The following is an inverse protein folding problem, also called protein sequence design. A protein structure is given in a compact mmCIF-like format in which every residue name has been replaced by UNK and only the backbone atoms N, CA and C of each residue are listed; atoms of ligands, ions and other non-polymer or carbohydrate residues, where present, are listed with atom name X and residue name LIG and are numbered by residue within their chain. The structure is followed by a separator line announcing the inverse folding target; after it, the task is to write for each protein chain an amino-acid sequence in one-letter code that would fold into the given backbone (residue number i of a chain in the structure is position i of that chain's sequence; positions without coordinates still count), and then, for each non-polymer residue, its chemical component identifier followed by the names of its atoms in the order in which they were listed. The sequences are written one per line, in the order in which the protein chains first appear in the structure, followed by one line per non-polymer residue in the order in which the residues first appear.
data_IF_609388017947
#
_entry.id   IF_609388017947
#
_cell.length_a   1.000
_cell.length_b   1.000
_cell.length_c   1.000
_cell.angle_alpha   90.00
_cell.angle_beta   90.00
_cell.angle_gamma   90.00
#
_symmetry.space_group_name_H-M   'P 1'
#
loop_
_entity.id
_entity.type
_entity.pdbx_description
1 polymer ?
#
# COMPACT_ATOMS: atom_id res chain seq x y z
N UNK A 1 7.89 44.29 -11.05
CA UNK A 1 8.32 42.92 -9.84
C UNK A 1 7.93 42.67 -8.71
N UNK A 2 7.54 41.33 -8.95
CA UNK A 2 6.82 39.98 -8.17
C UNK A 2 7.12 40.15 -6.53
N UNK A 3 6.09 40.21 -5.80
CA UNK A 3 6.70 39.62 -4.53
C UNK A 3 6.77 38.42 -4.56
N UNK A 4 8.03 37.90 -4.71
CA UNK A 4 8.35 36.44 -4.72
C UNK A 4 8.08 35.78 -3.66
N UNK A 5 7.46 35.08 -3.64
CA UNK A 5 6.85 33.96 -2.41
C UNK A 5 7.83 33.53 -1.58
N UNK A 6 8.11 34.01 -0.56
CA UNK A 6 8.72 32.95 0.52
C UNK A 6 9.04 32.11 0.96
N UNK A 7 7.82 31.36 0.16
CA UNK A 7 7.20 29.98 1.08
C UNK A 7 7.64 29.16 -0.09
N UNK A 8 7.86 29.50 -1.28
CA UNK A 8 8.53 28.94 -2.55
C UNK A 8 9.67 29.12 -2.91
N UNK A 9 10.80 29.83 -2.20
CA UNK A 9 11.79 30.24 -1.97
C UNK A 9 12.10 28.89 -0.89
N UNK A 10 11.51 28.89 0.22
CA UNK A 10 11.83 27.97 1.05
C UNK A 10 11.80 26.58 0.49
N UNK A 11 10.58 26.30 0.15
CA UNK A 11 10.33 25.23 -0.71
C UNK A 11 11.37 24.30 -1.50
N UNK A 12 11.98 25.03 -2.58
CA UNK A 12 12.56 24.79 -3.55
C UNK A 12 14.28 25.29 -2.70
N UNK A 13 14.96 25.20 -1.66
CA UNK A 13 15.37 25.21 -1.19
C UNK A 13 15.92 23.66 -0.01
N UNK A 14 14.83 23.65 0.16
CA UNK A 14 14.41 22.31 0.83
C UNK A 14 14.29 21.23 -0.09
N UNK A 15 13.58 21.10 -1.26
CA UNK A 15 13.79 20.34 -2.62
C UNK A 15 14.89 19.74 -3.04
N UNK A 16 16.67 21.18 -2.87
CA UNK A 16 17.80 20.61 -3.60
C UNK A 16 18.41 19.96 -2.16
N UNK A 17 18.13 20.16 -1.36
CA UNK A 17 18.50 19.57 -0.17
C UNK A 17 18.32 18.24 -0.53
N UNK A 18 17.07 17.90 -0.59
CA UNK A 18 16.46 16.77 -1.07
C UNK A 18 17.51 15.79 -1.89
N UNK A 19 17.16 16.19 -3.52
CA UNK A 19 17.72 16.06 -4.49
C UNK A 19 19.31 15.55 -4.06
N UNK A 20 19.94 16.55 -3.27
CA UNK A 20 21.21 16.62 -3.10
C UNK A 20 21.65 14.88 -2.38
N UNK A 21 20.94 15.07 -1.31
CA UNK A 21 21.66 13.86 -0.42
C UNK A 21 20.96 12.59 -0.94
N UNK A 22 20.32 12.44 -1.86
CA UNK A 22 19.87 11.19 -2.47
C UNK A 22 20.32 10.80 -3.57
N UNK A 23 20.68 11.94 -4.64
CA UNK A 23 22.14 11.48 -5.68
C UNK A 23 23.23 11.24 -5.01
N UNK A 24 23.52 11.78 -3.77
CA UNK A 24 24.61 11.68 -3.26
C UNK A 24 25.00 10.06 -2.63
N UNK A 25 23.97 9.28 -2.61
CA UNK A 25 23.98 8.17 -2.01
C UNK A 25 24.48 7.07 -3.76
N UNK A 26 24.33 7.40 -4.49
CA UNK A 26 24.40 6.97 -6.03
C UNK A 26 25.66 6.90 -6.24
N UNK A 27 26.00 8.86 -6.41
CA UNK A 27 27.05 8.99 -7.08
C UNK A 27 28.24 9.27 -5.89
N UNK A 28 27.80 9.54 -4.31
CA UNK A 28 28.88 9.74 -3.42
C UNK A 28 29.35 11.39 -3.72
N UNK A 29 30.29 11.11 -4.43
CA UNK A 29 31.88 12.52 -4.57
C UNK A 29 31.02 13.78 -5.19
N UNK A 30 30.32 13.36 -6.35
CA UNK A 30 29.69 14.48 -7.05
C UNK A 30 28.84 15.75 -6.75
N UNK A 31 28.13 14.73 -5.43
CA UNK A 31 26.87 15.53 -4.64
C UNK A 31 27.18 15.99 -3.32
N UNK A 32 28.78 15.46 -2.91
CA UNK A 32 29.27 16.11 -1.68
C UNK A 32 28.89 17.81 -1.74
N UNK A 33 28.68 18.11 -0.25
CA UNK A 33 28.68 19.71 -0.39
C UNK A 33 30.04 20.67 -1.40
N UNK A 34 30.83 19.82 -1.21
CA UNK A 34 32.38 20.59 -1.51
C UNK A 34 32.16 21.13 -3.21
N UNK A 35 32.09 19.64 -3.93
CA UNK A 35 32.18 19.39 -5.09
C UNK A 35 30.37 20.27 -5.65
N UNK A 36 29.58 20.26 -5.14
CA UNK A 36 27.76 20.76 -5.83
C UNK A 36 27.82 22.29 -5.63
N UNK A 37 28.99 22.86 -4.70
CA UNK A 37 28.82 23.95 -4.20
C UNK A 37 29.87 24.85 -5.63
N UNK A 38 30.78 24.32 -6.44
CA UNK A 38 32.39 24.64 -7.30
C UNK A 38 31.43 25.07 -8.10
N UNK A 39 32.18 26.48 -7.98
CA UNK A 39 31.88 27.32 -9.25
C UNK A 39 30.58 28.33 -9.31
N UNK A 40 29.66 27.91 -8.23
CA UNK A 40 28.56 28.48 -8.09
C UNK A 40 28.04 28.73 -6.94
N UNK A 41 29.41 28.75 -5.62
CA UNK A 41 28.48 29.86 -4.68
C UNK A 41 29.62 28.98 -3.55
N UNK A 42 29.41 29.47 -2.34
CA UNK A 42 29.77 28.97 -1.27
C UNK A 42 29.29 27.95 -0.66
N UNK A 43 29.78 27.50 0.26
CA UNK A 43 29.52 25.93 1.06
C UNK A 43 28.46 26.64 2.36
N UNK A 44 28.84 27.78 2.71
CA UNK A 44 27.88 28.20 3.82
C UNK A 44 26.63 28.90 2.92
N UNK A 45 26.53 29.77 1.81
CA UNK A 45 25.92 29.73 0.63
C UNK A 45 24.85 29.09 0.64
N UNK A 46 24.90 27.35 -0.07
CA UNK A 46 24.61 26.73 -0.15
C UNK A 46 23.64 26.02 1.20
N UNK A 47 24.43 25.70 2.27
CA UNK A 47 23.65 25.25 3.72
C UNK A 47 22.85 25.82 3.68
N UNK A 48 22.60 27.24 3.77
CA UNK A 48 21.75 28.24 3.84
C UNK A 48 20.21 27.98 2.95
N UNK A 49 20.61 27.82 1.89
CA UNK A 49 20.02 27.73 0.76
C UNK A 49 19.00 26.97 1.00
N UNK A 50 20.00 25.25 1.32
CA UNK A 50 19.57 24.00 1.68
C UNK A 50 18.51 24.02 2.87
N UNK A 51 18.29 25.21 3.81
CA UNK A 51 17.77 25.82 4.53
C UNK A 51 16.97 26.48 4.49
N UNK A 52 16.37 26.63 3.55
CA UNK A 52 15.12 27.41 2.47
C UNK A 52 15.45 28.92 2.68
N UNK A 53 16.57 29.53 3.29
CA UNK A 53 17.51 30.95 3.20
C UNK A 53 17.47 31.61 1.59
N UNK A 54 16.69 33.14 1.57
CA UNK A 54 16.82 33.38 -0.17
C UNK A 54 18.39 33.38 -0.31
N UNK A 55 18.70 33.44 -0.99
CA UNK A 55 19.59 33.79 -2.51
C UNK A 55 19.65 34.46 -3.43
N UNK A 56 20.67 34.86 -4.66
CA UNK A 56 19.85 35.47 -5.59
C UNK A 56 19.67 34.21 -6.77
N UNK A 57 18.34 34.56 -7.48
CA UNK A 57 17.34 33.95 -8.28
C UNK A 57 19.08 32.81 -9.33
N UNK A 58 19.70 33.32 -9.86
CA UNK A 58 20.93 32.89 -10.77
C UNK A 58 21.42 31.74 -10.06
N UNK A 59 21.90 31.81 -8.93
CA UNK A 59 22.22 30.90 -7.68
C UNK A 59 21.25 29.42 -7.64
N UNK A 60 20.18 29.48 -7.79
CA UNK A 60 19.34 28.70 -7.69
C UNK A 60 18.99 28.13 -9.12
N UNK A 61 18.91 28.92 -10.14
CA UNK A 61 19.15 27.86 -11.44
C UNK A 61 20.11 27.17 -12.01
N UNK A 62 21.80 28.01 -11.25
CA UNK A 62 22.89 27.07 -11.53
C UNK A 62 23.04 25.94 -10.68
N UNK A 63 22.45 25.53 -9.79
CA UNK A 63 21.92 24.33 -8.65
C UNK A 63 21.03 24.07 -9.26
N UNK A 64 19.79 24.00 -9.31
CA UNK A 64 18.77 23.12 -10.25
C UNK A 64 19.82 22.60 -11.74
N UNK A 65 20.22 23.22 -12.52
CA UNK A 65 20.83 22.64 -13.91
C UNK A 65 21.65 21.64 -13.67
N UNK A 66 22.54 21.53 -12.31
CA UNK A 66 23.05 20.48 -11.97
C UNK A 66 21.91 18.94 -11.88
N UNK A 67 21.15 19.10 -11.74
CA UNK A 67 19.61 18.16 -11.67
C UNK A 67 18.89 18.20 -12.80
N UNK A 68 19.11 18.83 -13.83
CA UNK A 68 18.27 18.90 -15.11
C UNK A 68 17.06 19.27 -14.77
N UNK A 69 17.20 20.56 -13.84
CA UNK A 69 15.80 20.88 -13.33
C UNK A 69 15.75 22.48 -13.48
N UNK A 70 14.46 23.03 -13.31
CA UNK A 70 14.59 24.79 -13.96
C UNK A 70 13.88 25.11 -12.11
N UNK A 71 14.29 26.39 -12.24
CA UNK A 71 13.78 27.32 -10.96
C UNK A 71 12.75 28.06 -11.91
N UNK A 72 11.45 28.48 -11.04
CA UNK A 72 10.32 28.73 -11.55
C UNK A 72 9.03 29.17 -10.48
N UNK A 73 8.16 29.73 -10.63
CA UNK A 73 6.98 29.77 -9.79
C UNK A 73 6.07 30.23 -10.97
N UNK A 74 5.12 29.78 -10.36
CA UNK A 74 3.59 30.06 -11.11
C UNK A 74 2.44 29.69 -10.47
N UNK A 75 2.18 30.76 -9.77
CA UNK A 75 1.02 31.04 -9.16
C UNK A 75 -0.59 30.61 -9.68
N UNK A 76 -0.78 30.68 -10.92
CA UNK A 76 -1.95 30.25 -11.50
C UNK A 76 -1.69 28.79 -11.74
N UNK A 77 -1.04 28.26 -11.71
CA UNK A 77 -0.71 26.33 -12.04
C UNK A 77 -1.22 26.46 -10.41
N UNK A 78 -0.36 26.48 -9.22
CA UNK A 78 -0.37 26.60 -7.96
C UNK A 78 -2.11 26.58 -7.60
N UNK A 79 -2.78 27.59 -7.82
CA UNK A 79 -4.42 27.69 -7.62
C UNK A 79 -5.12 27.01 -8.32
N UNK A 80 -5.08 26.50 -9.39
CA UNK A 80 -5.48 25.68 -10.98
C UNK A 80 -5.68 24.50 -9.97
N UNK A 81 -4.43 23.86 -9.35
CA UNK A 81 -4.14 22.51 -8.60
C UNK A 81 -4.78 22.17 -7.47
N UNK A 82 -4.99 23.66 -6.33
CA UNK A 82 -5.35 23.84 -5.28
C UNK A 82 -6.81 23.25 -5.66
N UNK A 83 -7.31 23.99 -6.06
CA UNK A 83 -9.07 24.04 -6.68
C UNK A 83 -9.26 22.50 -7.45
N UNK A 84 -8.53 21.78 -7.84
CA UNK A 84 -8.82 20.19 -8.46
C UNK A 84 -8.55 19.42 -7.27
N UNK A 85 -7.68 19.72 -6.51
CA UNK A 85 -7.30 18.72 -5.38
C UNK A 85 -8.76 18.48 -4.22
N UNK A 86 -9.21 19.56 -4.16
CA UNK A 86 -10.37 19.49 -3.28
C UNK A 86 -11.46 18.55 -3.81
N UNK A 87 -11.75 18.29 -5.08
CA UNK A 87 -12.46 17.60 -6.10
C UNK A 87 -12.19 15.97 -6.08
N UNK A 88 -10.77 16.10 -6.19
CA UNK A 88 -9.95 15.03 -6.10
C UNK A 88 -10.34 13.75 -4.64
N UNK A 89 -10.03 14.69 -3.56
CA UNK A 89 -10.23 14.17 -2.36
C UNK A 89 -11.53 13.92 -2.13
N UNK A 90 -12.98 14.73 -2.29
CA UNK A 90 -14.36 14.11 -2.32
C UNK A 90 -14.62 12.89 -3.28
N UNK A 91 -13.75 12.90 -4.63
CA UNK A 91 -13.50 11.78 -5.24
C UNK A 91 -12.97 10.47 -4.71
N UNK A 92 -11.81 10.74 -4.02
CA UNK A 92 -11.43 9.69 -3.33
C UNK A 92 -12.31 9.21 -2.05
N UNK A 93 -12.61 9.80 -1.14
CA UNK A 93 -13.65 9.55 -0.35
C UNK A 93 -14.72 8.64 -0.41
N UNK A 94 -15.65 9.35 -2.05
CA UNK A 94 -16.69 8.42 -2.28
C UNK A 94 -15.95 7.24 -3.24
N UNK A 95 -15.12 6.76 -3.94
CA UNK A 95 -14.28 5.73 -4.12
C UNK A 95 -14.96 5.92 -5.67
N UNK A 96 -14.98 6.92 -6.34
CA UNK A 96 -15.01 7.21 -7.64
C UNK A 96 -13.84 7.85 -8.80
N UNK A 97 -13.74 6.16 -8.75
CA UNK A 97 -12.69 5.93 -9.55
C UNK A 97 -13.07 6.57 -11.30
N UNK A 98 -14.11 6.87 -11.93
CA UNK A 98 -13.91 7.97 -12.88
C UNK A 98 -13.50 9.56 -12.51
N UNK A 99 -13.96 9.96 -11.91
CA UNK A 99 -13.84 11.03 -11.58
C UNK A 99 -12.36 11.01 -10.62
N UNK A 100 -11.79 10.57 -10.31
CA UNK A 100 -10.45 10.29 -9.15
C UNK A 100 -9.43 10.12 -10.63
N UNK A 101 -9.74 9.47 -11.75
CA UNK A 101 -8.80 9.82 -12.80
C UNK A 101 -9.13 10.63 -13.60
N UNK A 102 -9.97 11.54 -14.12
CA UNK A 102 -10.21 12.80 -14.85
C UNK A 102 -9.58 13.91 -13.85
N UNK A 103 -9.78 14.06 -12.82
CA UNK A 103 -8.86 15.40 -11.80
C UNK A 103 -7.39 14.99 -12.32
N UNK A 104 -6.85 13.68 -12.00
CA UNK A 104 -5.77 13.47 -12.10
C UNK A 104 -4.83 13.80 -13.34
N UNK A 105 -5.65 13.83 -14.96
CA UNK A 105 -5.11 13.39 -15.89
C UNK A 105 -5.53 14.96 -15.96
N UNK A 106 -6.62 15.96 -15.66
CA UNK A 106 -6.58 17.67 -15.80
C UNK A 106 -5.19 17.94 -15.22
N UNK A 107 -5.13 17.69 -13.84
CA UNK A 107 -3.57 18.07 -13.21
C UNK A 107 -2.61 17.81 -13.76
N UNK A 108 -2.24 16.53 -14.56
CA UNK A 108 -1.00 15.72 -15.31
C UNK A 108 -0.76 16.94 -16.77
N UNK A 109 -2.10 17.61 -17.04
CA UNK A 109 -2.15 17.90 -18.49
C UNK A 109 -1.20 19.35 -18.47
N UNK A 110 -2.11 20.07 -17.04
CA UNK A 110 -1.56 21.25 -16.74
C UNK A 110 0.00 21.10 -16.46
N UNK A 111 0.20 20.64 -15.62
CA UNK A 111 1.39 19.97 -15.09
C UNK A 111 2.77 19.58 -16.49
N UNK A 112 2.28 19.42 -17.26
CA UNK A 112 3.04 19.05 -18.64
C UNK A 112 4.25 19.66 -19.01
N UNK A 113 3.72 21.12 -18.92
CA UNK A 113 4.09 21.98 -19.71
C UNK A 113 5.24 23.15 -18.94
N UNK A 114 5.13 22.41 -17.34
CA UNK A 114 6.27 22.72 -16.06
C UNK A 114 7.26 21.90 -15.51
N UNK A 115 6.67 20.59 -15.91
CA UNK A 115 7.02 18.91 -15.06
C UNK A 115 9.07 19.38 -15.35
N UNK A 116 9.19 19.87 -15.99
CA UNK A 116 11.30 19.91 -15.91
C UNK A 116 11.11 21.24 -14.20
N UNK A 117 10.74 21.88 -13.99
CA UNK A 117 10.71 23.03 -12.46
C UNK A 117 10.54 22.23 -11.57
N UNK A 118 11.20 22.05 -10.69
CA UNK A 118 11.49 21.26 -8.76
C UNK A 118 10.10 21.39 -8.58
N UNK A 119 9.49 22.04 -8.19
CA UNK A 119 8.27 21.83 -7.72
C UNK A 119 7.67 20.95 -8.79
N UNK A 120 7.51 21.29 -9.73
CA UNK A 120 6.28 21.10 -10.31
C UNK A 120 6.66 19.53 -10.92
N UNK A 121 7.52 19.18 -10.83
CA UNK A 121 8.27 17.87 -10.80
C UNK A 121 7.74 16.91 -10.28
N UNK A 122 7.86 17.15 -9.00
CA UNK A 122 7.29 16.32 -7.60
C UNK A 122 5.43 16.14 -8.08
N UNK A 123 5.00 17.44 -7.93
CA UNK A 123 3.03 17.65 -8.47
C UNK A 123 3.08 16.50 -9.66
N UNK A 124 4.24 16.67 -10.57
CA UNK A 124 3.66 15.59 -11.71
C UNK A 124 3.76 13.92 -11.38
N UNK A 125 4.92 13.66 -10.76
CA UNK A 125 5.02 12.34 -10.32
C UNK A 125 4.09 12.02 -9.37
N UNK A 126 3.76 12.95 -8.20
CA UNK A 126 2.41 12.52 -7.28
C UNK A 126 1.43 12.08 -7.68
N UNK A 127 0.89 13.22 -8.67
CA UNK A 127 -0.02 13.30 -9.47
C UNK A 127 -0.43 11.98 -10.56
N UNK A 128 0.43 11.84 -10.93
CA UNK A 128 1.14 10.22 -11.91
C UNK A 128 0.46 9.02 -11.05
N UNK A 129 1.59 9.23 -9.96
CA UNK A 129 1.51 7.84 -8.90
C UNK A 129 -0.15 7.65 -8.35
N UNK A 130 -0.79 8.47 -7.94
CA UNK A 130 -1.76 8.27 -7.91
C UNK A 130 -2.95 7.75 -8.54
N UNK A 131 -2.54 8.67 -10.17
CA UNK A 131 -3.65 8.28 -11.32
C UNK A 131 -3.30 6.66 -11.00
N UNK A 132 -1.90 6.18 -11.22
CA UNK A 132 -1.48 4.70 -11.58
C UNK A 132 -1.88 3.85 -11.18
N UNK A 133 -2.29 4.55 -9.38
CA UNK A 133 -3.09 3.43 -8.34
C UNK A 133 -4.19 3.57 -8.82
N UNK A 134 -5.25 4.33 -8.64
CA UNK A 134 -6.43 4.22 -8.99
C UNK A 134 -6.68 3.73 -10.47
N UNK A 135 -5.82 3.59 -11.47
CA UNK A 135 -6.02 3.08 -12.83
C UNK A 135 -5.79 1.86 -13.26
N UNK A 136 -4.32 1.35 -12.30
CA UNK A 136 -3.69 0.26 -12.85
C UNK A 136 -3.74 -0.34 -11.46
N UNK A 137 -4.13 -0.31 -10.47
CA UNK A 137 -3.41 -1.03 -9.19
C UNK A 137 -2.14 -1.14 -8.39
N UNK A 138 -1.33 0.17 -9.82
CA UNK A 138 -0.33 0.10 -9.15
C UNK A 138 0.48 0.80 -8.15
N UNK A 139 1.26 0.02 -7.51
CA UNK A 139 1.98 -0.11 -6.04
C UNK A 139 3.07 0.42 -6.59
N UNK A 140 3.40 2.08 -5.70
CA UNK A 140 4.86 2.83 -5.89
C UNK A 140 5.78 1.53 -5.31
N UNK A 141 7.47 2.12 -6.20
CA UNK A 141 8.28 1.41 -5.77
C UNK A 141 8.93 1.94 -4.11
N UNK A 142 9.59 1.08 -3.70
CA UNK A 142 9.92 1.28 -2.04
C UNK A 142 11.30 2.86 -2.38
N UNK A 143 11.69 2.84 -3.09
CA UNK A 143 12.49 4.19 -3.39
C UNK A 143 11.50 5.24 -3.40
N UNK A 144 10.55 5.27 -4.31
CA UNK A 144 9.52 6.32 -4.45
C UNK A 144 8.51 6.71 -3.10
N UNK A 145 8.25 5.55 -2.45
CA UNK A 145 7.86 5.34 -0.89
C UNK A 145 8.74 6.19 -0.03
N UNK A 146 10.10 6.04 -0.32
CA UNK A 146 11.55 6.29 0.69
C UNK A 146 11.32 7.95 0.73
N UNK A 147 11.44 8.14 -0.81
CA UNK A 147 11.47 9.50 -1.27
C UNK A 147 9.88 10.43 -0.70
N UNK A 148 9.02 9.90 -0.76
CA UNK A 148 7.50 10.38 -0.58
C UNK A 148 7.45 10.85 0.75
N UNK A 149 8.45 9.77 2.12
CA UNK A 149 8.56 9.86 3.41
C UNK A 149 9.24 11.43 3.65
N UNK A 150 10.31 11.87 2.93
CA UNK A 150 10.91 12.67 2.95
C UNK A 150 9.85 14.05 2.38
N UNK A 151 9.42 13.97 1.18
CA UNK A 151 8.67 14.92 0.74
C UNK A 151 7.77 15.63 1.38
N UNK A 152 7.21 14.80 2.51
CA UNK A 152 5.75 15.02 3.30
C UNK A 152 6.10 16.27 3.88
N UNK A 153 7.59 16.26 4.29
CA UNK A 153 7.96 17.06 5.65
C UNK A 153 8.19 18.31 4.89
N UNK A 154 8.34 18.51 3.31
CA UNK A 154 8.48 19.71 2.64
C UNK A 154 7.76 20.25 1.82
N UNK A 155 6.63 19.26 1.79
CA UNK A 155 5.24 19.81 0.29
C UNK A 155 4.27 20.47 1.25
N UNK A 156 3.78 21.51 0.68
CA UNK A 156 2.26 22.13 1.53
C UNK A 156 1.64 21.04 1.63
N UNK A 157 1.28 21.41 3.22
CA UNK A 157 -0.03 20.26 3.61
C UNK A 157 -0.98 20.10 3.06
N UNK A 158 -1.48 20.39 2.00
CA UNK A 158 -2.23 20.44 1.15
C UNK A 158 -2.35 19.19 -0.03
N UNK A 159 -1.38 18.89 -0.14
CA UNK A 159 -0.86 17.64 -0.89
C UNK A 159 -0.59 16.58 -0.15
N UNK A 160 -1.05 16.18 1.41
CA UNK A 160 -0.26 15.67 2.72
C UNK A 160 -1.08 14.19 2.28
N UNK A 161 -2.17 14.43 2.29
CA UNK A 161 -2.99 12.96 2.63
C UNK A 161 -2.59 12.56 1.09
N UNK A 162 -2.87 13.16 -0.25
CA UNK A 162 -2.35 11.99 -1.11
C UNK A 162 -1.00 11.75 -1.00
N UNK A 163 0.23 11.99 -0.76
CA UNK A 163 1.72 11.48 -0.43
C UNK A 163 1.09 10.54 0.58
N UNK A 164 0.67 10.39 2.09
CA UNK A 164 0.05 9.32 2.96
C UNK A 164 -0.80 8.32 2.59
N UNK A 165 -1.73 8.53 0.98
CA UNK A 165 -1.99 7.45 0.65
C UNK A 165 -1.63 6.42 -0.30
N UNK A 166 -0.27 6.81 -0.74
CA UNK A 166 0.60 6.11 -1.63
C UNK A 166 1.48 6.00 -1.11
N UNK A 167 1.96 6.36 0.58
CA UNK A 167 2.82 5.44 1.45
C UNK A 167 2.09 4.67 2.27
N UNK A 168 0.83 4.49 2.02
CA UNK A 168 -0.28 3.76 3.43
C UNK A 168 -0.54 2.20 2.62
N UNK A 169 -0.52 2.66 1.18
CA UNK A 169 -0.84 1.20 0.15
C UNK A 169 0.14 0.49 -0.15
N UNK A 170 1.65 1.22 0.11
CA UNK A 170 2.96 0.16 0.00
C UNK A 170 3.10 -0.25 1.43
N UNK A 171 3.00 0.09 2.17
CA UNK A 171 3.58 0.01 3.42
C UNK A 171 2.69 -1.57 4.21
N UNK A 172 1.82 -2.02 4.01
CA UNK A 172 1.44 -3.28 4.34
C UNK A 172 2.24 -4.63 3.77
N UNK A 173 2.51 -4.14 2.63
CA UNK A 173 3.58 -5.55 1.94
C UNK A 173 5.19 -5.20 2.69
N UNK A 174 5.72 -4.45 3.18
CA UNK A 174 6.59 -4.03 3.51
C UNK A 174 6.64 -4.80 4.94
N UNK A 175 5.61 -4.66 5.77
CA UNK A 175 4.85 -5.22 7.16
C UNK A 175 5.01 -7.06 7.02
N UNK A 176 4.96 -7.95 5.66
CA UNK A 176 5.26 -8.75 5.61
C UNK A 176 7.12 -8.91 5.71
N UNK A 177 7.59 -8.04 5.46
CA UNK A 177 9.29 -8.55 5.75
C UNK A 177 9.45 -7.77 7.22
N UNK A 178 8.88 -6.66 7.08
CA UNK A 178 9.47 -6.15 8.35
C UNK A 178 8.65 -5.53 9.49
N UNK A 179 7.82 -6.45 10.21
CA UNK A 179 6.65 -5.72 11.20
C UNK A 179 7.50 -4.53 11.88
N UNK A 180 8.63 -4.44 12.50
CA UNK A 180 8.70 -2.87 13.23
C UNK A 180 9.06 -1.84 12.38
N UNK A 181 9.50 -1.82 11.40
CA UNK A 181 9.59 -0.73 10.29
C UNK A 181 8.32 -0.01 9.66
N UNK A 182 7.07 -1.30 9.58
CA UNK A 182 6.18 -0.67 9.44
C UNK A 182 5.11 -0.12 10.60
N UNK A 183 5.60 -0.49 12.17
CA UNK A 183 4.97 0.33 12.91
C UNK A 183 5.62 1.59 13.28
N UNK A 184 7.06 2.10 12.92
CA UNK A 184 7.47 3.37 13.08
C UNK A 184 7.09 4.45 11.87
N UNK A 185 6.95 3.55 10.82
CA UNK A 185 6.21 4.55 9.47
C UNK A 185 5.07 4.81 10.09
N UNK A 186 4.00 4.43 10.03
CA UNK A 186 2.59 4.47 10.77
C UNK A 186 2.77 6.13 11.48
N UNK A 187 3.26 5.28 12.84
CA UNK A 187 3.35 6.38 13.66
C UNK A 187 4.21 8.10 13.04
N UNK A 188 5.00 7.70 12.39
CA UNK A 188 5.65 8.47 11.87
C UNK A 188 4.42 9.60 10.66
N UNK A 189 3.86 9.37 10.15
CA UNK A 189 2.87 9.56 9.35
C UNK A 189 1.58 10.23 10.44
N UNK A 190 1.26 10.07 11.84
CA UNK A 190 0.42 10.72 12.17
C UNK A 190 -1.22 10.46 11.83
N UNK A 191 -1.48 9.68 11.44
CA UNK A 191 -3.12 9.70 10.94
C UNK A 191 -4.01 10.01 11.92
N UNK A 192 -4.18 9.87 13.14
CA UNK A 192 -5.49 11.07 13.72
C UNK A 192 -5.47 12.00 13.52
N UNK A 193 -4.68 12.60 13.45
CA UNK A 193 -4.63 14.34 12.79
C UNK A 193 -5.37 14.34 11.24
N UNK A 194 -5.85 13.49 10.13
CA UNK A 194 -5.52 13.59 9.32
C UNK A 194 -7.11 14.35 9.37
N UNK A 195 -7.02 14.98 7.85
CA UNK A 195 -8.59 16.09 7.46
C UNK A 195 -9.50 15.25 6.44
N UNK A 196 -8.72 14.23 5.81
CA UNK A 196 -9.97 13.41 5.61
C UNK A 196 -10.17 11.99 5.83
N UNK A 197 -11.64 11.83 5.98
CA UNK A 197 -12.35 10.33 6.36
C UNK A 197 -11.34 9.24 6.20
N UNK A 198 -11.59 8.84 4.37
CA UNK A 198 -10.86 8.17 3.79
C UNK A 198 -9.12 7.74 4.61
N UNK A 199 -8.71 8.34 5.13
CA UNK A 199 -7.39 8.62 5.88
C UNK A 199 -7.91 7.60 6.85
N UNK A 200 -8.01 7.57 7.65
CA UNK A 200 -8.88 6.85 9.17
C UNK A 200 -8.69 5.24 8.86
N UNK A 201 -9.40 5.14 7.32
CA UNK A 201 -9.69 3.57 7.23
C UNK A 201 -8.50 2.98 7.20
N UNK A 202 -7.02 3.01 7.02
CA UNK A 202 -5.76 3.12 7.39
C UNK A 202 -5.34 2.92 8.64
N UNK A 203 -5.77 3.47 9.65
CA UNK A 203 -6.01 3.00 11.05
C UNK A 203 -7.00 1.74 12.03
N UNK A 204 -7.81 1.37 10.83
CA UNK A 204 -8.04 0.30 10.85
C UNK A 204 -7.10 -1.20 11.03
N UNK A 205 -6.72 -0.91 9.93
CA UNK A 205 -5.82 -1.85 9.39
C UNK A 205 -4.65 -1.37 10.34
N UNK A 206 -4.04 -0.72 10.61
CA UNK A 206 -2.97 -0.63 12.19
C UNK A 206 -3.48 -0.98 13.13
N UNK A 207 -4.90 -0.98 13.64
CA UNK A 207 -5.23 -1.75 14.87
C UNK A 207 -5.26 -2.78 15.04
N UNK A 208 -5.90 -3.60 13.53
CA UNK A 208 -6.27 -5.03 13.24
C UNK A 208 -4.67 -6.26 13.35
N UNK A 209 -3.62 -5.19 12.92
CA UNK A 209 -2.33 -5.58 12.80
C UNK A 209 -1.49 -5.38 14.04
N UNK A 210 -1.88 -4.73 15.33
CA UNK A 210 -0.93 -3.87 16.33
C UNK A 210 -1.97 -4.89 17.28
N UNK A 211 -3.21 -5.43 17.12
CA UNK A 211 -4.15 -6.19 18.39
C UNK A 211 -5.00 -4.90 18.73
N UNK A 212 -4.96 -3.43 18.94
CA UNK A 212 -5.55 -2.38 19.78
C UNK A 212 -6.93 -2.32 19.31
N UNK A 213 -7.74 -3.39 19.66
CA UNK A 213 -8.86 -3.37 20.02
C UNK A 213 -10.03 -2.50 20.14
N UNK A 214 -9.75 -1.85 21.64
CA UNK A 214 -10.42 -0.67 21.65
C UNK A 214 -10.51 0.32 20.88
N UNK A 215 -9.19 1.10 20.72
CA UNK A 215 -9.29 2.01 19.66
C UNK A 215 -9.72 1.41 18.38
N UNK A 216 -9.37 0.61 18.03
CA UNK A 216 -10.15 0.13 16.59
C UNK A 216 -11.51 0.04 16.57
N UNK A 217 -12.25 -0.41 17.49
CA UNK A 217 -13.68 -0.20 17.79
C UNK A 217 -13.72 1.17 17.73
N UNK A 218 -13.53 2.06 18.33
CA UNK A 218 -13.94 3.41 18.24
C UNK A 218 -13.72 4.11 17.23
N UNK A 219 -12.81 3.84 16.37
CA UNK A 219 -12.30 4.62 15.00
C UNK A 219 -13.51 3.96 14.19
N UNK A 220 -14.02 2.81 14.16
CA UNK A 220 -14.93 1.82 13.66
C UNK A 220 -16.18 2.46 13.70
N UNK A 221 -16.80 2.64 14.79
CA UNK A 221 -18.16 3.31 15.01
C UNK A 221 -18.21 4.69 14.82
N UNK A 222 -17.16 5.45 14.93
CA UNK A 222 -16.93 6.91 14.14
C UNK A 222 -17.25 6.70 12.79
N UNK A 223 -16.71 6.07 11.91
CA UNK A 223 -16.72 5.98 10.33
C UNK A 223 -17.88 5.29 10.04
N UNK A 224 -18.82 3.68 10.82
CA UNK A 224 -19.81 3.74 10.10
C UNK A 224 -20.91 4.79 10.33
N UNK A 225 -20.64 5.15 11.68
CA UNK A 225 -21.63 6.55 11.67
C UNK A 225 -21.69 7.86 10.92
N UNK A 226 -20.51 7.91 10.26
CA UNK A 226 -20.06 9.27 9.29
C UNK A 226 -20.62 8.64 7.79
N UNK A 227 -20.12 7.42 8.10
CA UNK A 227 -20.46 7.04 6.22
C UNK A 227 -21.87 6.32 6.10
N UNK A 228 -22.69 6.42 6.94
CA UNK A 228 -23.89 6.16 7.07
C UNK A 228 -24.67 7.30 6.41
N UNK A 229 -24.27 8.29 7.83
CA UNK A 229 -24.79 10.03 6.87
C UNK A 229 -24.45 10.46 5.85
N UNK A 230 -23.49 9.98 5.25
CA UNK A 230 -22.96 10.75 3.72
C UNK A 230 -23.53 9.56 2.96
N UNK A 231 -24.60 8.49 3.17
CA UNK A 231 -25.08 7.25 2.33
C UNK A 231 -23.40 6.93 0.81
N UNK A 232 -22.66 6.80 1.83
CA UNK A 232 -21.43 6.61 1.47
C UNK A 232 -21.76 5.13 1.05
N UNK A 233 -22.03 3.93 0.65
CA UNK A 233 -22.07 2.82 0.80
C UNK A 233 -21.27 1.85 0.20
N UNK A 234 -19.95 2.19 -0.61
CA UNK A 234 -18.67 1.94 -0.84
C UNK A 234 -17.59 2.03 0.14
N UNK A 235 -18.10 2.81 1.22
CA UNK A 235 -16.80 3.02 2.13
C UNK A 235 -18.14 2.37 3.20
N UNK A 236 -19.19 2.03 3.23
CA UNK A 236 -19.36 1.13 4.60
C UNK A 236 -19.21 -0.24 4.33
N UNK A 237 -18.99 -0.98 2.78
CA UNK A 237 -18.15 -2.10 3.03
C UNK A 237 -17.10 -2.30 3.63
N UNK A 238 -15.80 -1.03 3.49
CA UNK A 238 -14.49 -0.94 3.68
C UNK A 238 -14.97 -1.03 4.88
N UNK A 239 -15.36 -0.20 5.73
CA UNK A 239 -15.89 -0.34 7.44
C UNK A 239 -16.52 -1.52 7.79
N UNK A 240 -17.30 -2.58 7.00
CA UNK A 240 -18.09 -3.82 7.84
C UNK A 240 -16.85 -4.62 7.46
N UNK A 241 -16.06 -5.01 6.26
CA UNK A 241 -14.95 -5.76 6.21
C UNK A 241 -13.81 -5.51 7.65
N UNK A 242 -13.89 -4.18 7.85
CA UNK A 242 -12.67 -4.34 9.29
C UNK A 242 -13.63 -4.57 10.66
N UNK A 243 -15.23 -4.68 10.43
CA UNK A 243 -15.63 -4.67 11.60
C UNK A 243 -15.81 -6.22 11.73
N UNK A 244 -15.94 -6.81 10.51
CA UNK A 244 -15.81 -8.73 10.93
C UNK A 244 -14.49 -8.91 11.20
N UNK A 245 -13.42 -8.32 10.49
CA UNK A 245 -11.46 -8.68 10.97
C UNK A 245 -11.97 -8.35 12.67
N UNK A 246 -12.18 -7.67 13.36
CA UNK A 246 -12.52 -7.12 14.37
C UNK A 246 -13.22 -8.04 15.44
N UNK A 247 -14.20 -8.11 14.81
CA UNK A 247 -15.52 -9.03 15.51
C UNK A 247 -15.20 -10.66 15.33
N UNK A 248 -14.77 -11.29 14.26
CA UNK A 248 -14.05 -12.52 14.35
C UNK A 248 -12.84 -13.05 15.04
N UNK A 249 -12.06 -11.87 15.95
CA UNK A 249 -11.15 -12.02 17.01
C UNK A 249 -11.79 -12.04 18.17
N UNK A 250 -13.30 -11.12 18.41
CA UNK A 250 -13.72 -10.77 20.10
C UNK A 250 -14.84 -11.15 20.41
N UNK A 251 -16.10 -11.43 19.14
CA UNK A 251 -17.39 -11.35 19.53
C UNK A 251 -17.72 -11.88 18.12
N UNK A 252 -17.87 -13.61 18.12
CA UNK A 252 -18.34 -14.28 17.05
C UNK A 252 -19.55 -14.13 16.30
N UNK A 253 -20.88 -13.76 17.11
CA UNK A 253 -21.69 -13.38 16.74
C UNK A 253 -22.32 -12.07 16.12
N UNK A 254 -21.30 -11.42 16.77
CA UNK A 254 -21.47 -9.64 15.66
C UNK A 254 -20.96 -9.88 14.13
N UNK A 255 -19.86 -10.74 14.06
CA UNK A 255 -19.62 -11.14 12.52
C UNK A 255 -20.78 -11.53 11.66
N UNK A 256 -22.23 -11.98 12.06
CA UNK A 256 -23.40 -12.62 11.37
C UNK A 256 -23.83 -11.35 11.31
N UNK A 257 -24.34 -10.33 12.39
CA UNK A 257 -24.43 -8.92 12.23
C UNK A 257 -24.06 -7.55 10.90
N UNK A 258 -22.95 -8.04 11.14
CA UNK A 258 -22.04 -7.14 9.73
C UNK A 258 -22.17 -7.92 8.25
N UNK A 259 -22.37 -9.06 8.12
CA UNK A 259 -22.42 -10.22 7.16
C UNK A 259 -23.82 -9.59 6.53
N UNK A 260 -24.46 -9.52 7.20
CA UNK A 260 -26.35 -9.37 6.73
C UNK A 260 -25.93 -7.57 6.42
N UNK A 261 -24.89 -6.85 6.85
CA UNK A 261 -25.32 -5.28 6.74
C UNK A 261 -25.18 -5.47 5.77
N UNK A 262 -23.67 -6.11 5.48
CA UNK A 262 -22.96 -6.00 3.65
C UNK A 262 -23.97 -7.10 2.75
N UNK A 263 -25.04 -7.77 2.94
CA UNK A 263 -25.96 -8.47 2.40
C UNK A 263 -26.61 -7.48 1.48
N UNK A 264 -26.85 -6.52 2.22
CA UNK A 264 -28.15 -5.73 2.46
C UNK A 264 -27.97 -4.62 1.24
N UNK A 265 -26.37 -4.47 1.62
CA UNK A 265 -25.43 -3.13 0.68
C UNK A 265 -26.05 -3.26 -0.59
N UNK A 266 -24.93 -4.67 -0.98
CA UNK A 266 -25.24 -5.51 -2.00
C UNK A 266 -26.40 -5.39 -3.09
N UNK A 267 -27.63 -6.24 -1.87
CA UNK A 267 -28.56 -6.34 -3.15
C UNK A 267 -29.41 -4.78 -3.47
N UNK A 268 -29.22 -3.69 -2.30
CA UNK A 268 -29.93 -2.54 -2.35
C UNK A 268 -29.69 -1.44 -2.72
N UNK A 269 -28.06 -1.20 -3.06
CA UNK A 269 -27.23 -0.56 -3.96
C UNK A 269 -26.11 -0.40 -5.02
N UNK A 270 -25.90 0.25 -5.76
CA UNK A 270 -24.95 0.60 -7.07
C UNK A 270 -23.75 0.48 -5.83
N UNK A 271 -22.90 -0.58 -6.59
CA UNK A 271 -21.29 -0.88 -5.76
C UNK A 271 -20.62 -1.26 -7.04
N UNK A 272 -19.45 -0.89 -7.21
CA UNK A 272 -18.42 -1.42 -8.72
C UNK A 272 -18.10 -3.29 -7.74
N UNK A 273 -18.41 -3.61 -9.01
CA UNK A 273 -18.34 -5.24 -8.93
C UNK A 273 -16.45 -5.27 -8.49
N UNK A 274 -15.93 -4.48 -8.56
CA UNK A 274 -14.53 -5.09 -7.91
C UNK A 274 -14.24 -4.60 -6.30
N UNK A 275 -14.99 -3.68 -5.72
CA UNK A 275 -15.30 -3.27 -4.25
C UNK A 275 -16.23 -4.47 -3.81
N UNK A 276 -17.43 -5.31 -4.52
CA UNK A 276 -18.37 -6.66 -4.25
C UNK A 276 -16.66 -7.68 -3.69
N UNK A 277 -16.28 -7.74 -5.22
CA UNK A 277 -14.72 -9.19 -4.67
C UNK A 277 -13.85 -9.00 -3.80
N UNK A 278 -13.52 -7.25 -3.89
CA UNK A 278 -12.78 -7.51 -2.51
C UNK A 278 -13.17 -7.70 -1.15
N UNK A 279 -14.88 -7.00 -0.91
CA UNK A 279 -15.75 -7.87 0.27
C UNK A 279 -15.69 -9.18 0.20
N UNK A 280 -15.81 -9.95 -0.37
CA UNK A 280 -16.11 -11.08 -0.50
C UNK A 280 -14.45 -11.90 0.06
N UNK A 281 -13.18 -11.55 -0.65
CA UNK A 281 -12.63 -12.25 -0.56
C UNK A 281 -11.57 -11.58 0.96
N UNK A 282 -12.30 -10.46 1.05
CA UNK A 282 -11.80 -10.19 3.00
C UNK A 282 -12.90 -11.16 3.91
N UNK A 283 -13.90 -11.33 3.64
CA UNK A 283 -14.80 -12.44 4.24
C UNK A 283 -14.05 -13.71 4.21
N UNK A 284 -13.57 -14.30 3.29
CA UNK A 284 -12.81 -15.59 2.68
C UNK A 284 -11.92 -15.50 3.46
N UNK A 285 -10.59 -14.62 3.88
CA UNK A 285 -9.70 -14.68 3.83
C UNK A 285 -9.99 -14.96 5.67
N UNK A 286 -10.91 -13.84 6.75
CA UNK A 286 -11.66 -13.95 7.96
C UNK A 286 -11.64 -15.34 8.13
N UNK A 287 -12.64 -15.97 7.62
CA UNK A 287 -13.30 -17.17 7.89
C UNK A 287 -12.34 -18.27 7.98
N UNK A 288 -11.09 -18.21 6.87
CA UNK A 288 -9.81 -19.04 6.46
C UNK A 288 -9.03 -18.95 7.81
N UNK A 289 -8.88 -17.80 8.23
CA UNK A 289 -7.83 -17.97 9.37
C UNK A 289 -8.71 -18.38 10.29
N UNK A 290 -10.11 -18.42 10.79
CA UNK A 290 -11.17 -19.33 11.81
C UNK A 290 -11.08 -20.53 11.45
N UNK A 291 -10.14 -21.27 10.65
CA UNK A 291 -10.69 -22.79 10.19
C UNK A 291 -11.81 -23.15 9.67
N UNK A 292 -12.64 -22.05 9.19
CA UNK A 292 -14.32 -22.26 8.51
C UNK A 292 -13.82 -22.09 7.04
N UNK A 293 -13.17 -23.38 6.74
CA UNK A 293 -12.83 -23.91 5.21
C UNK A 293 -14.26 -23.94 4.19
N UNK A 294 -15.45 -24.38 4.69
CA UNK A 294 -16.20 -24.35 3.83
C UNK A 294 -17.10 -23.00 3.03
N UNK A 295 -17.03 -22.04 4.65
CA UNK A 295 -17.48 -20.87 4.57
C UNK A 295 -16.66 -19.89 3.68
N UNK A 296 -15.17 -19.99 3.85
CA UNK A 296 -14.69 -19.44 3.23
C UNK A 296 -14.34 -19.69 1.76
N UNK A 297 -14.05 -21.24 1.14
CA UNK A 297 -14.15 -22.05 -0.14
C UNK A 297 -15.97 -20.88 -0.80
N UNK A 298 -16.70 -20.78 -0.11
CA UNK A 298 -17.61 -20.20 -0.86
C UNK A 298 -17.84 -18.66 -1.23
N UNK A 299 -17.08 -18.01 -0.31
CA UNK A 299 -16.55 -16.61 0.04
C UNK A 299 -15.79 -16.41 -1.34
N UNK A 300 -14.66 -17.18 -1.57
CA UNK A 300 -13.49 -17.24 -2.34
C UNK A 300 -14.59 -17.43 -3.87
N UNK A 301 -15.35 -18.20 -3.98
CA UNK A 301 -16.37 -18.56 -4.81
C UNK A 301 -17.04 -17.12 -5.42
N UNK A 302 -17.59 -16.57 -4.46
CA UNK A 302 -18.22 -15.55 -5.14
C UNK A 302 -17.10 -13.99 -5.54
N UNK A 303 -16.02 -14.14 -5.08
CA UNK A 303 -15.28 -13.10 -5.09
C UNK A 303 -14.88 -13.61 -6.21
N UNK A 304 -14.29 -14.81 -7.68
CA UNK A 304 -14.43 -15.32 -8.71
C UNK A 304 -15.32 -14.31 -9.39
N UNK A 305 -16.40 -14.64 -9.42
CA UNK A 305 -17.92 -13.95 -10.11
C UNK A 305 -17.67 -12.28 -10.09
N UNK A 306 -17.22 -11.46 -9.20
CA UNK A 306 -17.07 -10.50 -9.11
C UNK A 306 -15.95 -9.01 -9.59
N UNK A 307 -14.88 -9.77 -9.43
CA UNK A 307 -13.46 -9.11 -9.66
C UNK A 307 -12.31 -10.20 -10.70
N UNK A 308 -11.53 -9.71 -11.24
CA UNK A 308 -11.16 -10.41 -12.51
C UNK A 308 -9.28 -10.12 -12.11
N UNK A 309 -9.18 -8.96 -11.09
CA UNK A 309 -8.03 -8.88 -10.59
C UNK A 309 -7.60 -9.10 -9.28
N UNK A 310 -6.85 -10.42 -9.19
CA UNK A 310 -6.85 -11.31 -7.47
C UNK A 310 -5.55 -10.72 -6.71
N UNK A 311 -5.65 -10.73 -5.03
CA UNK A 311 -4.49 -10.70 -4.78
C UNK A 311 -3.92 -12.58 -4.31
N UNK A 312 -2.88 -12.78 -4.68
CA UNK A 312 -2.15 -13.64 -4.66
C UNK A 312 -2.36 -14.75 -3.36
N UNK A 313 -2.44 -13.69 -1.99
CA UNK A 313 -2.75 -14.18 -0.50
C UNK A 313 -4.34 -15.07 -1.50
N UNK A 314 -5.38 -14.32 -1.39
CA UNK A 314 -6.55 -14.63 -1.80
C UNK A 314 -5.84 -16.19 -2.72
N UNK A 315 -5.55 -16.14 -3.21
CA UNK A 315 -5.79 -17.81 -4.38
C UNK A 315 -4.60 -18.57 -3.40
N UNK A 316 -3.82 -18.20 -2.69
CA UNK A 316 -3.35 -19.61 -1.63
C UNK A 316 -4.00 -20.20 -1.10
N UNK A 317 -4.75 -19.26 0.08
CA UNK A 317 -6.08 -19.46 0.78
C UNK A 317 -7.07 -20.01 0.03
N UNK A 318 -7.42 -20.10 -0.61
CA UNK A 318 -8.50 -20.69 -1.99
C UNK A 318 -8.01 -21.81 -2.25
N UNK A 319 -6.54 -22.17 -2.64
CA UNK A 319 -6.01 -23.42 -3.00
C UNK A 319 -5.85 -24.18 -1.62
N UNK A 320 -5.71 -23.60 -0.56
CA UNK A 320 -5.64 -24.30 0.71
C UNK A 320 -6.96 -24.80 1.07
N UNK A 321 -8.22 -23.95 1.04
CA UNK A 321 -9.35 -24.44 1.26
C UNK A 321 -9.69 -25.75 0.28
N UNK A 322 -9.26 -25.65 -1.15
CA UNK A 322 -9.60 -26.53 -1.03
C UNK A 322 -8.31 -27.93 -0.74
N UNK A 323 -7.72 -27.69 -0.78
CA UNK A 323 -6.54 -29.23 -0.66
C UNK A 323 -7.39 -29.02 1.01
N UNK A 324 -7.63 -28.73 2.24
CA UNK A 324 -8.28 -28.90 3.25
C UNK A 324 -9.50 -29.89 3.22
N UNK A 325 -10.26 -29.26 2.30
CA UNK A 325 -11.38 -30.12 2.33
C UNK A 325 -11.53 -31.13 1.08
N UNK A 326 -10.36 -31.55 0.88
CA UNK A 326 -9.93 -33.09 -0.22
C UNK A 326 -10.61 -32.64 -1.62
N UNK A 327 -10.84 -31.56 -2.10
CA UNK A 327 -11.41 -31.04 -3.24
C UNK A 327 -10.39 -30.92 -4.42
N UNK A 328 -10.55 -31.00 -5.78
CA UNK A 328 -8.97 -30.55 -6.42
C UNK A 328 -8.97 -29.09 -6.60
N UNK A 329 -7.50 -28.51 -6.36
CA UNK A 329 -6.69 -27.76 -6.54
C UNK A 329 -7.41 -26.56 -8.27
N UNK A 330 -8.36 -25.93 -7.94
CA UNK A 330 -8.48 -25.37 -8.96
C UNK A 330 -8.73 -23.91 -8.63
N UNK A 331 -7.46 -22.83 -8.88
CA UNK A 331 -7.36 -21.49 -8.53
C UNK A 331 -7.21 -20.56 -9.65
N UNK A 332 -7.82 -19.68 -10.30
CA UNK A 332 -7.15 -18.18 -11.55
C UNK A 332 -5.70 -18.63 -11.60
N UNK A 333 -5.38 -17.88 -12.61
CA UNK A 333 -3.89 -18.06 -13.59
C UNK A 333 -3.40 -16.75 -13.36
N UNK A 334 -3.04 -15.97 -12.77
CA UNK A 334 -2.25 -14.77 -12.95
C UNK A 334 -1.07 -14.69 -13.99
N UNK A 335 -1.26 -13.62 -14.63
CA UNK A 335 -0.08 -13.06 -15.72
C UNK A 335 1.22 -12.70 -15.05
N UNK A 336 2.63 -12.83 -15.95
CA UNK A 336 3.97 -12.34 -15.27
C UNK A 336 3.62 -11.32 -14.37
N UNK A 337 3.03 -9.91 -15.10
CA UNK A 337 3.15 -9.17 -14.62
C UNK A 337 2.35 -8.72 -13.38
N UNK A 338 1.23 -9.41 -13.37
CA UNK A 338 0.70 -9.79 -11.62
C UNK A 338 1.09 -10.26 -10.90
N UNK A 339 1.87 -10.96 -11.43
CA UNK A 339 2.96 -11.97 -10.38
C UNK A 339 4.24 -10.82 -9.62
N UNK A 340 4.55 -10.31 -10.48
CA UNK A 340 5.94 -9.66 -10.85
C UNK A 340 5.70 -8.63 -9.62
N UNK A 341 4.66 -8.12 -9.06
CA UNK A 341 4.65 -7.20 -7.98
C UNK A 341 4.36 -7.35 -6.71
N UNK A 342 4.33 -8.92 -5.90
CA UNK A 342 4.19 -9.45 -4.78
C UNK A 342 5.64 -9.99 -4.50
N UNK A 343 5.79 -10.19 -3.25
CA UNK A 343 7.49 -10.74 -2.83
C UNK A 343 7.19 -12.19 -2.99
N UNK A 344 8.79 -12.13 -2.96
CA UNK A 344 9.53 -13.88 -3.79
C UNK A 344 8.68 -14.90 -2.97
N UNK A 345 8.63 -14.61 -1.98
CA UNK A 345 7.47 -15.75 -0.76
C UNK A 345 6.65 -16.13 -1.55
N UNK A 346 5.68 -15.13 -1.77
CA UNK A 346 4.47 -15.34 -2.16
C UNK A 346 4.01 -15.68 -3.44
N UNK A 347 4.84 -15.89 -4.41
CA UNK A 347 5.42 -16.37 -5.45
C UNK A 347 5.54 -17.75 -5.28
N UNK A 348 6.31 -18.02 -4.86
CA UNK A 348 6.66 -19.46 -4.67
C UNK A 348 5.88 -20.25 -4.15
N UNK A 349 4.88 -19.51 -2.90
CA UNK A 349 3.76 -20.35 -2.42
C UNK A 349 2.51 -20.46 -3.48
N UNK A 350 2.54 -19.56 -4.45
CA UNK A 350 1.89 -19.66 -5.64
C UNK A 350 1.64 -20.90 -6.42
N UNK A 351 2.97 -20.52 -6.89
CA UNK A 351 3.63 -21.69 -7.61
C UNK A 351 3.68 -23.12 -7.22
N UNK A 352 3.80 -23.58 -5.75
CA UNK A 352 3.26 -24.54 -5.05
C UNK A 352 2.05 -25.00 -5.93
N UNK A 353 0.99 -24.33 -5.40
CA UNK A 353 -0.09 -24.97 -5.53
C UNK A 353 -0.70 -24.60 -7.32
N UNK A 354 0.09 -24.40 -8.21
CA UNK A 354 -0.38 -24.53 -9.45
C UNK A 354 0.28 -26.07 -10.01
N UNK A 355 1.03 -26.30 -9.21
CA UNK A 355 1.78 -27.57 -9.47
C UNK A 355 1.70 -28.80 -8.83
N UNK A 356 0.54 -28.54 -7.86
CA UNK A 356 0.35 -29.22 -6.53
C UNK A 356 -0.46 -30.87 -7.07
N UNK A 357 -1.63 -30.80 -8.16
CA UNK A 357 -1.75 -31.97 -8.52
C UNK A 357 -0.52 -32.99 -9.62
N UNK A 358 0.37 -32.27 -9.84
CA UNK A 358 1.62 -33.24 -10.48
C UNK A 358 2.86 -33.39 -9.55
N UNK A 359 3.12 -32.76 -9.08
CA UNK A 359 4.20 -32.98 -7.69
C UNK A 359 3.68 -34.13 -7.03
N UNK A 360 4.99 -35.02 -6.65
CA UNK A 360 4.54 -36.55 -5.47
C UNK A 360 5.09 -35.52 -4.91
N UNK A 361 4.35 -36.15 -3.33
CA UNK A 361 4.46 -35.92 -2.07
C UNK A 361 6.13 -35.84 -1.47
N UNK A 362 6.91 -36.15 -2.09
CA UNK A 362 8.21 -35.92 -1.12
C UNK A 362 8.61 -34.83 -2.10
N UNK A 363 8.43 -34.25 -3.03
CA UNK A 363 8.97 -33.07 -3.89
C UNK A 363 8.07 -31.76 -3.71
N UNK A 364 6.82 -31.91 -3.05
CA UNK A 364 6.16 -31.34 -2.08
C UNK A 364 6.53 -31.11 -0.91
N UNK A 365 7.36 -31.72 -0.11
CA UNK A 365 7.95 -31.59 1.46
C UNK A 365 9.10 -31.04 1.03
N UNK A 366 10.13 -31.30 0.20
CA UNK A 366 11.12 -30.46 -0.48
C UNK A 366 11.38 -28.96 -0.79
N UNK A 367 10.29 -29.13 -1.27
CA UNK A 367 9.85 -27.50 -1.97
C UNK A 367 9.71 -27.11 -0.22
N UNK A 368 8.63 -27.08 0.23
CA UNK A 368 8.19 -26.81 1.39
C UNK A 368 9.59 -26.56 1.99
N UNK A 369 10.42 -27.26 2.53
CA UNK A 369 11.58 -27.14 3.61
C UNK A 369 12.58 -26.21 2.92
N UNK A 370 12.95 -26.59 1.52
CA UNK A 370 14.19 -25.46 0.83
C UNK A 370 13.69 -24.26 0.23
N UNK A 371 12.55 -24.25 -0.18
CA UNK A 371 12.16 -22.94 -0.99
C UNK A 371 10.84 -22.09 -0.19
N UNK A 372 10.27 -22.68 1.03
CA UNK A 372 9.22 -21.66 1.55
C UNK A 372 9.60 -21.51 2.89
N UNK A 373 9.73 -22.69 3.89
CA UNK A 373 9.97 -22.16 5.02
C UNK A 373 11.50 -21.59 5.52
N UNK A 374 12.32 -21.24 4.99
CA UNK A 374 13.55 -20.51 5.28
C UNK A 374 13.47 -18.87 5.27
N UNK A 375 12.35 -18.45 3.83
CA UNK A 375 12.01 -16.89 3.91
C UNK A 375 10.53 -16.30 4.13
N UNK A 376 10.00 -17.74 4.66
CA UNK A 376 8.54 -17.06 5.31
C UNK A 376 8.79 -16.50 7.16
N UNK A 377 8.10 -15.59 7.16
CA UNK A 377 7.65 -15.34 8.62
C UNK A 377 6.64 -14.75 8.64
N UNK A 378 5.84 -15.28 7.87
CA UNK A 378 4.28 -14.72 7.76
C UNK A 378 3.60 -15.80 8.77
N UNK A 379 3.16 -16.18 10.08
CA UNK A 379 2.88 -16.75 10.88
C UNK A 379 1.29 -17.53 10.05
N UNK A 380 0.33 -16.93 9.88
CA UNK A 380 -0.78 -17.82 8.96
C UNK A 380 -0.51 -18.64 7.72
N UNK A 381 0.65 -17.79 6.90
CA UNK A 381 0.95 -18.28 5.69
C UNK A 381 1.51 -19.94 6.41
N UNK A 382 2.76 -19.45 7.89
CA UNK A 382 3.61 -21.05 8.31
C UNK A 382 2.56 -22.00 8.07
N UNK A 383 0.99 -21.40 9.21
CA UNK A 383 0.07 -22.67 9.15
C UNK A 383 -0.39 -22.93 8.24
N UNK A 384 -0.56 -22.63 7.18
CA UNK A 384 -0.53 -23.19 5.76
C UNK A 384 0.11 -24.47 5.65
N UNK A 385 1.06 -23.99 5.07
CA UNK A 385 2.33 -25.03 4.58
C UNK A 385 2.63 -26.06 5.64
N UNK A 386 2.62 -25.51 7.09
CA UNK A 386 2.52 -26.77 8.33
C UNK A 386 1.21 -27.88 7.68
N UNK A 387 0.01 -27.50 7.29
CA UNK A 387 -0.78 -28.17 7.32
C UNK A 387 -0.43 -29.22 5.96
N UNK A 388 0.40 -28.29 4.79
CA UNK A 388 0.58 -29.01 3.25
C UNK A 388 1.43 -30.04 3.73
N UNK A 389 2.69 -29.83 4.59
CA UNK A 389 3.86 -30.61 4.93
C UNK A 389 2.68 -32.15 5.82
N UNK A 390 1.76 -31.63 6.65
CA UNK A 390 1.85 -32.94 7.22
C UNK A 390 0.86 -33.88 6.62
N UNK A 391 -0.17 -33.08 5.14
CA UNK A 391 -0.82 -34.21 4.41
C UNK A 391 0.16 -34.63 3.46
N UNK A 392 1.86 -33.71 3.03
CA UNK A 392 2.45 -34.82 2.25
C UNK A 392 3.23 -35.68 3.31
N UNK A 393 3.77 -35.90 4.57
CA UNK A 393 3.96 -36.68 5.31
C UNK A 393 3.63 -37.70 5.73
N UNK A 394 1.94 -37.77 5.59
CA UNK A 394 0.87 -38.94 5.46
C UNK A 394 1.22 -39.96 4.77
N UNK A 395 1.92 -39.37 3.58
CA UNK A 395 1.47 -40.54 2.55
C UNK A 395 3.20 -40.91 2.10
N UNK A 396 4.26 -40.26 2.65
CA UNK A 396 5.24 -40.88 2.78
C UNK A 396 6.57 -41.17 4.39
N UNK A 397 5.63 -40.91 5.08
CA UNK A 397 6.50 -41.40 6.90
C UNK A 397 7.53 -40.62 7.10
N UNK A 398 7.81 -39.43 6.34
CA UNK A 398 9.07 -39.03 6.51
C UNK A 398 8.81 -38.00 7.94
N UNK A 399 8.16 -38.14 9.08
CA UNK A 399 8.56 -37.63 10.50
C UNK A 399 9.19 -36.23 10.60
N UNK A 400 10.59 -36.59 10.25
CA UNK A 400 11.39 -35.60 10.59
C UNK A 400 11.42 -34.43 9.31
N UNK A 401 10.52 -34.38 8.91
CA UNK A 401 10.39 -33.12 7.91
C UNK A 401 9.98 -32.17 8.88
N UNK A 402 8.70 -32.62 9.48
CA UNK A 402 7.92 -32.05 10.23
C UNK A 402 8.77 -30.95 11.25
N UNK A 403 10.19 -31.94 12.01
CA UNK A 403 10.62 -31.36 13.04
C UNK A 403 11.16 -30.17 12.75
N UNK A 404 12.19 -30.29 11.36
CA UNK A 404 13.18 -29.84 10.64
C UNK A 404 12.20 -28.22 10.24
N UNK A 405 10.75 -28.81 10.16
CA UNK A 405 10.27 -27.47 9.89
C UNK A 405 9.69 -26.49 11.13
N UNK A 406 9.18 -26.54 11.95
CA UNK A 406 8.99 -26.26 13.30
C UNK A 406 10.81 -25.58 13.78
N UNK A 407 11.74 -26.69 13.80
CA UNK A 407 12.70 -25.69 14.14
C UNK A 407 13.39 -24.07 13.48
N UNK A 408 13.05 -24.46 12.00
CA UNK A 408 13.27 -23.56 11.15
C UNK A 408 12.21 -22.34 11.36
N UNK A 409 11.02 -22.50 11.64
CA UNK A 409 10.17 -21.20 11.83
C UNK A 409 10.69 -20.56 13.26
N UNK A 410 10.79 -21.88 14.45
CA UNK A 410 11.20 -20.86 15.65
C UNK A 410 12.03 -20.14 15.78
N UNK A 411 13.28 -21.04 15.10
CA UNK A 411 14.94 -19.82 14.99
C UNK A 411 14.69 -18.40 14.55
N UNK A 412 13.07 -18.22 13.76
CA UNK A 412 13.24 -16.75 13.08
C UNK A 412 11.90 -15.77 14.21
N UNK A 413 11.28 -15.93 15.26
CA UNK A 413 10.50 -15.93 16.23
C UNK A 413 11.43 -15.51 17.29
N UNK A 414 12.33 -16.15 17.32
CA UNK A 414 13.34 -15.58 18.57
C UNK A 414 14.52 -13.89 17.94
#
# INVERSE_FOLDING_TARGET
MAVENLEKLWLIGHMINLYRIENRKLYNDEYSIERFCEGICTRNTLKRIENGERCRESTYMNILSKFDLLFGDFPKIDEALLLMLDQLYNAIEFYDIPSVKEYCQKALTLLERVRNYVVYSELYMLFKDVYDHFQYDIIISRDSMHHYLKLIEIMPDAYDDLIRLLILNRLPLDAIENGKEYNNHIKKLCLYNTKHLFMKLHLLHYYAYTEQFESFKLILDDLEKRYNSFKNYVRLLDVYNYAIILYSKIQLDMVFIYLKKVDYIIENFYVPNEKIGETYSNIANQFHIHCKYHDALMYFSKMIKYQNIYYITDLIYMANCQSVLNKEINIPILSKMEIEKYPQILRKMYNFYLNYGISSPKEKQDFILNEIAPINEDKDLSEVFKFELKKAIKKNSCYKSLYLYEEIINNKVN
#
